data_IF_734058784412
#
_entry.id   IF_734058784412
#
_cell.length_a   1.000
_cell.length_b   1.000
_cell.length_c   1.000
_cell.angle_alpha   90.00
_cell.angle_beta   90.00
_cell.angle_gamma   90.00
#
_symmetry.space_group_name_H-M   'P 1'
#
loop_
_entity.id
_entity.type
_entity.pdbx_description
1 polymer ?
#
# COMPACT_ATOMS: atom_id res chain seq x y z
N UNK A 1 2.26 -0.45 -14.94
CA UNK A 1 0.79 -0.16 -15.28
C UNK A 1 0.66 1.10 -16.01
N UNK A 2 -0.58 0.74 -17.46
CA UNK A 2 -0.94 1.69 -18.40
C UNK A 2 -2.39 2.53 -17.36
N UNK A 3 -1.98 3.62 -17.45
CA UNK A 3 -3.14 4.64 -16.41
C UNK A 3 -4.19 5.16 -17.60
N UNK A 4 -3.70 5.69 -18.64
CA UNK A 4 -4.75 5.96 -19.66
C UNK A 4 -5.53 4.65 -20.24
N UNK A 5 -4.95 2.93 -20.54
CA UNK A 5 -5.76 2.15 -21.07
C UNK A 5 -6.48 2.04 -19.94
N UNK A 6 -6.51 1.96 -18.79
CA UNK A 6 -6.86 1.72 -17.37
C UNK A 6 -7.94 2.19 -17.72
N UNK A 7 -8.11 3.90 -17.44
CA UNK A 7 -9.26 4.77 -17.33
C UNK A 7 -10.10 4.31 -18.21
N UNK A 8 -9.84 4.10 -19.77
CA UNK A 8 -10.99 3.59 -20.91
C UNK A 8 -11.26 2.59 -20.78
N UNK A 9 -10.92 1.35 -20.02
CA UNK A 9 -11.31 0.50 -19.89
C UNK A 9 -12.45 0.58 -18.49
N UNK A 10 -12.02 1.00 -17.80
CA UNK A 10 -12.92 1.36 -16.44
C UNK A 10 -14.25 2.38 -16.78
N UNK A 11 -13.96 3.64 -17.50
CA UNK A 11 -15.10 4.15 -18.62
C UNK A 11 -16.21 3.46 -19.20
N UNK A 12 -16.13 1.93 -19.01
CA UNK A 12 -17.08 1.08 -19.33
C UNK A 12 -18.22 0.81 -18.91
N UNK A 13 -17.86 1.25 -17.67
CA UNK A 13 -18.65 0.67 -16.26
C UNK A 13 -19.26 1.77 -16.41
N UNK A 14 -20.55 2.01 -15.40
CA UNK A 14 -21.47 3.34 -15.34
C UNK A 14 -21.09 3.63 -13.89
N UNK A 15 -20.35 3.10 -12.83
CA UNK A 15 -20.14 3.49 -11.70
C UNK A 15 -18.92 4.17 -11.96
N UNK A 16 -17.64 3.72 -12.04
CA UNK A 16 -16.31 3.57 -12.27
C UNK A 16 -16.41 4.83 -13.57
N UNK A 17 -17.21 4.89 -14.51
CA UNK A 17 -17.94 6.60 -15.29
C UNK A 17 -17.44 7.86 -14.31
N UNK A 18 -18.72 7.30 -13.87
CA UNK A 18 -18.88 8.89 -12.53
C UNK A 18 -17.88 9.07 -11.44
N UNK A 19 -17.09 7.65 -11.05
CA UNK A 19 -15.99 8.13 -10.29
C UNK A 19 -14.77 9.05 -11.18
N UNK A 20 -14.42 8.47 -12.56
CA UNK A 20 -13.30 9.11 -12.97
C UNK A 20 -13.54 10.50 -13.05
N UNK A 21 -14.97 10.72 -14.02
CA UNK A 21 -15.24 12.14 -13.84
C UNK A 21 -15.68 13.18 -12.80
N UNK A 22 -15.68 12.17 -11.78
CA UNK A 22 -15.48 13.15 -10.45
C UNK A 22 -14.08 13.68 -10.00
N UNK A 23 -13.27 12.59 -10.00
CA UNK A 23 -11.63 12.40 -9.26
C UNK A 23 -10.56 12.79 -9.84
N UNK A 24 -10.95 12.75 -11.27
CA UNK A 24 -10.07 12.91 -12.48
C UNK A 24 -8.79 11.67 -12.66
N UNK A 25 -7.71 11.82 -12.63
CA UNK A 25 -6.57 10.70 -13.16
C UNK A 25 -5.64 10.74 -11.08
N UNK A 26 -5.71 9.22 -11.58
CA UNK A 26 -5.17 8.85 -10.52
C UNK A 26 -3.79 9.11 -10.44
N UNK A 27 -3.24 9.72 -8.99
CA UNK A 27 -1.69 9.36 -8.97
C UNK A 27 -1.01 8.13 -8.90
N UNK A 28 -0.16 7.93 -9.66
CA UNK A 28 0.40 6.90 -8.95
C UNK A 28 2.26 6.72 -9.26
N UNK A 29 2.57 6.80 -7.95
CA UNK A 29 4.21 7.37 -7.96
C UNK A 29 4.97 6.57 -8.61
N UNK A 30 6.10 6.44 -9.46
CA UNK A 30 6.82 5.19 -9.73
C UNK A 30 8.10 5.48 -9.26
N UNK A 31 8.58 4.42 -9.07
CA UNK A 31 10.07 4.29 -8.55
C UNK A 31 10.95 4.55 -7.21
N UNK A 32 9.92 4.21 -6.70
CA UNK A 32 10.27 4.37 -5.02
C UNK A 32 11.09 3.24 -4.61
N UNK A 33 12.17 3.17 -3.90
CA UNK A 33 12.69 2.53 -3.28
C UNK A 33 11.94 1.39 -2.18
N UNK A 34 12.28 0.32 -2.68
CA UNK A 34 11.36 -1.08 -1.89
C UNK A 34 11.65 -1.27 -0.55
N UNK A 35 12.43 -1.12 0.05
CA UNK A 35 12.68 -1.35 1.41
C UNK A 35 12.61 -0.31 2.18
N UNK A 36 12.51 1.68 1.47
CA UNK A 36 11.61 2.55 1.79
C UNK A 36 9.92 2.39 2.09
N UNK A 37 9.53 2.15 1.08
CA UNK A 37 8.13 1.79 0.46
C UNK A 37 7.29 0.70 1.91
N UNK A 38 8.07 -0.43 1.89
CA UNK A 38 7.79 -1.24 2.91
C UNK A 38 8.04 -0.77 4.76
N UNK A 39 9.12 0.10 4.64
CA UNK A 39 9.11 0.69 6.15
C UNK A 39 8.05 1.64 5.76
N UNK A 40 7.96 2.94 5.25
CA UNK A 40 6.78 3.22 5.26
C UNK A 40 5.19 2.42 5.42
N UNK A 41 4.86 1.66 4.87
CA UNK A 41 3.97 1.05 4.68
C UNK A 41 3.49 0.48 6.46
N UNK A 42 4.78 0.28 7.08
CA UNK A 42 4.95 -0.70 7.94
C UNK A 42 4.57 0.70 9.47
N UNK A 43 4.95 1.61 9.39
CA UNK A 43 4.92 2.96 10.22
C UNK A 43 2.99 3.34 10.04
N UNK A 44 2.73 3.11 9.01
CA UNK A 44 1.53 3.60 8.78
C UNK A 44 0.37 2.91 8.86
N UNK A 45 0.97 1.51 9.59
CA UNK A 45 -0.20 0.86 10.00
C UNK A 45 -1.21 0.89 11.24
N UNK A 46 -2.22 0.82 10.65
CA UNK A 46 -3.73 1.71 11.62
C UNK A 46 -3.38 2.72 12.56
N UNK A 47 -3.04 3.71 11.85
CA UNK A 47 -3.19 5.38 12.17
C UNK A 47 -3.37 5.96 11.11
N UNK A 48 -4.23 7.11 11.60
CA UNK A 48 -4.15 8.71 10.10
C UNK A 48 -3.51 8.49 9.47
N UNK A 49 -3.49 8.88 8.54
CA UNK A 49 -2.38 9.31 7.66
C UNK A 49 -1.56 10.81 8.06
N UNK A 50 -2.23 11.97 8.80
CA UNK A 50 -1.90 12.97 9.46
C UNK A 50 -0.77 12.17 10.88
N UNK A 51 -1.05 11.44 11.42
CA UNK A 51 -0.06 10.82 12.24
C UNK A 51 1.08 10.31 11.95
N UNK A 52 0.43 9.06 10.92
CA UNK A 52 1.89 8.12 10.44
C UNK A 52 2.69 8.80 9.62
N UNK A 53 1.90 10.04 9.16
CA UNK A 53 3.18 10.92 8.25
C UNK A 53 4.42 11.89 9.11
N UNK A 54 4.02 12.35 10.17
CA UNK A 54 4.72 12.83 10.75
C UNK A 54 5.82 11.85 11.72
N UNK A 55 4.86 10.53 12.32
CA UNK A 55 6.36 9.56 12.98
C UNK A 55 6.93 9.10 11.74
N UNK A 56 6.43 9.10 10.50
CA UNK A 56 7.95 8.39 9.64
C UNK A 56 8.88 10.01 9.17
N UNK A 57 8.21 10.82 9.23
CA UNK A 57 9.10 12.11 9.37
C UNK A 57 10.47 12.45 10.51
N UNK A 58 9.66 11.73 11.36
CA UNK A 58 10.75 11.87 12.66
C UNK A 58 11.72 10.58 12.71
N UNK A 59 10.68 9.55 12.20
CA UNK A 59 11.98 8.17 12.39
C UNK A 59 13.18 8.27 10.92
N UNK A 60 13.06 9.06 9.74
CA UNK A 60 13.68 9.60 8.94
C UNK A 60 14.58 10.57 9.72
N UNK A 61 14.02 11.42 9.97
CA UNK A 61 15.12 12.47 10.79
C UNK A 61 15.94 12.05 11.57
N UNK A 62 15.92 10.60 12.05
CA UNK A 62 16.92 10.48 12.95
C UNK A 62 18.31 9.93 11.94
N UNK A 63 18.35 9.55 11.11
CA UNK A 63 18.60 9.15 10.22
C UNK A 63 20.25 10.26 9.33
N UNK A 64 21.18 10.07 9.74
CA UNK A 64 22.29 11.51 9.32
C UNK A 64 21.68 11.77 7.89
N UNK A 65 22.03 13.24 7.71
CA UNK A 65 21.90 13.96 6.43
C UNK A 65 22.80 13.71 5.43
N UNK A 66 23.82 13.25 5.69
CA UNK A 66 25.17 12.51 4.86
C UNK A 66 24.67 11.54 4.95
N UNK A 67 23.85 10.92 4.86
CA UNK A 67 23.25 9.41 4.49
C UNK A 67 22.14 8.76 3.53
N UNK A 68 22.03 7.95 3.52
CA UNK A 68 20.32 7.53 2.96
C UNK A 68 19.86 7.00 3.46
N UNK A 69 18.37 6.71 3.33
CA UNK A 69 16.92 6.01 4.23
C UNK A 69 17.42 4.62 3.73
N UNK A 70 18.61 3.72 4.51
CA UNK A 70 18.37 2.48 4.09
C UNK A 70 18.41 1.32 5.33
N UNK A 71 18.55 0.05 4.97
CA UNK A 71 18.35 -1.28 5.90
C UNK A 71 19.75 -1.07 6.45
N UNK A 72 20.84 -0.83 6.62
CA UNK A 72 21.96 -0.86 7.82
C UNK A 72 21.70 0.90 8.35
N UNK A 73 21.33 1.65 7.87
CA UNK A 73 21.56 2.92 8.84
C UNK A 73 20.26 3.03 9.47
N UNK A 74 18.90 2.18 9.73
CA UNK A 74 17.95 1.77 10.22
C UNK A 74 18.59 0.65 11.35
N UNK A 75 18.57 -0.22 11.24
CA UNK A 75 20.21 -0.60 12.01
C UNK A 75 20.86 -0.27 13.22
N UNK A 76 21.13 0.64 12.99
CA UNK A 76 21.85 1.69 13.66
C UNK A 76 21.42 2.46 15.00
N UNK A 77 19.63 2.58 14.11
CA UNK A 77 19.36 3.63 15.17
C UNK A 77 18.78 3.39 16.88
N UNK A 78 18.57 3.66 17.56
CA UNK A 78 18.79 3.90 18.93
C UNK A 78 17.21 3.38 19.50
N UNK A 79 16.37 2.22 19.69
CA UNK A 79 15.19 1.51 19.84
C UNK A 79 14.21 2.90 20.79
N UNK A 80 15.13 3.23 21.51
CA UNK A 80 14.63 4.63 22.23
C UNK A 80 14.47 5.98 21.90
N UNK A 81 15.12 5.97 20.67
CA UNK A 81 15.16 7.61 19.81
C UNK A 81 13.77 6.47 18.86
N UNK A 82 13.72 5.23 18.67
CA UNK A 82 12.90 5.56 17.44
C UNK A 82 11.27 5.75 18.50
N UNK A 83 11.70 5.21 19.41
CA UNK A 83 10.36 5.21 21.15
C UNK A 83 9.56 6.62 20.58
N UNK A 84 10.86 7.91 20.68
CA UNK A 84 10.42 8.85 21.06
C UNK A 84 10.13 9.67 20.11
N UNK A 85 10.24 9.16 18.76
CA UNK A 85 9.90 9.11 17.46
C UNK A 85 8.33 9.04 17.13
N UNK A 86 7.71 8.39 18.21
CA UNK A 86 6.31 7.51 18.02
C UNK A 86 5.99 6.22 17.46
N UNK A 87 6.64 5.36 17.32
CA UNK A 87 6.87 4.61 17.22
C UNK A 87 6.61 3.37 18.13
N UNK A 88 5.52 2.39 18.44
CA UNK A 88 5.57 1.49 19.08
C UNK A 88 6.51 0.46 19.26
N UNK A 89 6.59 -0.36 20.68
CA UNK A 89 7.59 -1.44 20.46
C UNK A 89 7.54 -2.58 19.28
N UNK A 90 6.17 -2.89 18.89
CA UNK A 90 5.69 -3.55 17.92
C UNK A 90 6.39 -3.28 16.94
N UNK A 91 6.20 -2.04 16.01
CA UNK A 91 6.83 -1.23 15.15
C UNK A 91 8.03 -1.28 15.36
N UNK A 92 8.67 -1.03 16.03
CA UNK A 92 10.93 -0.91 16.36
C UNK A 92 10.96 -2.57 15.90
N UNK A 93 10.67 -3.47 16.41
CA UNK A 93 10.72 -4.88 15.95
C UNK A 93 10.04 -5.07 14.84
N UNK A 94 9.42 -4.66 13.92
CA UNK A 94 8.94 -4.96 12.58
C UNK A 94 9.92 -3.84 11.57
N UNK A 95 10.05 -2.39 11.83
CA UNK A 95 10.89 -2.22 11.29
C UNK A 95 12.43 -2.21 10.90
N UNK A 96 12.97 -3.07 12.05
CA UNK A 96 14.39 -4.02 12.34
C UNK A 96 13.84 -5.25 11.58
N UNK A 97 13.14 -5.65 11.96
CA UNK A 97 12.88 -7.62 10.88
C UNK A 97 13.34 -7.17 9.53
N UNK A 98 12.49 -5.96 9.12
CA UNK A 98 12.50 -5.55 7.73
C UNK A 98 14.50 -5.21 7.19
N UNK A 99 14.58 -4.23 7.77
CA UNK A 99 15.96 -4.01 7.76
C UNK A 99 16.77 -4.98 8.10
N UNK A 100 16.41 -5.79 8.58
CA UNK A 100 17.84 -6.97 8.66
C UNK A 100 17.35 -8.09 7.47
N UNK A 101 16.10 -8.46 7.09
CA UNK A 101 16.13 -8.59 5.65
C UNK A 101 16.49 -8.26 4.72
N UNK A 102 16.38 -7.16 4.29
CA UNK A 102 16.81 -7.13 3.15
C UNK A 102 18.57 -6.43 2.98
N UNK A 103 19.19 -6.36 4.71
CA UNK A 103 20.72 -6.65 4.55
C UNK A 103 21.13 -8.21 4.22
N UNK A 104 20.12 -8.80 4.57
CA UNK A 104 20.86 -10.43 4.41
C UNK A 104 19.67 -11.16 3.41
N UNK A 105 18.88 -10.92 2.65
CA UNK A 105 17.98 -11.28 1.72
C UNK A 105 18.13 -10.13 0.93
N UNK A 106 19.23 -9.89 -0.22
CA UNK A 106 19.30 -8.85 -1.11
C UNK A 106 17.91 -9.26 -1.98
N UNK A 107 16.58 -8.88 -1.96
CA UNK A 107 15.71 -8.43 -2.57
C UNK A 107 16.34 -7.41 -3.70
N UNK A 108 16.94 -7.65 -4.99
CA UNK A 108 17.01 -7.04 -5.82
C UNK A 108 15.56 -6.36 -6.77
N UNK A 109 15.84 -5.09 -7.35
CA UNK A 109 14.53 -4.66 -8.26
C UNK A 109 14.52 -5.67 -9.56
N UNK A 110 15.33 -6.34 -9.86
CA UNK A 110 15.30 -7.18 -11.50
C UNK A 110 14.24 -8.44 -10.73
N UNK A 111 14.92 -8.86 -10.10
CA UNK A 111 13.96 -10.20 -9.49
C UNK A 111 12.82 -10.19 -8.84
N UNK A 112 12.34 -8.98 -8.46
CA UNK A 112 11.07 -8.78 -7.87
C UNK A 112 10.14 -8.31 -9.14
N UNK A 113 10.30 -7.42 -10.10
CA UNK A 113 9.92 -7.03 -11.34
C UNK A 113 9.92 -8.40 -12.25
N UNK A 114 10.46 -10.09 -12.13
CA UNK A 114 9.87 -10.94 -13.00
C UNK A 114 9.43 -12.03 -11.94
N UNK A 115 8.85 -11.52 -10.60
CA UNK A 115 8.37 -12.39 -10.16
C UNK A 115 6.19 -12.63 -10.02
N UNK A 116 5.89 -13.63 -9.86
CA UNK A 116 4.62 -13.57 -9.86
C UNK A 116 3.66 -12.56 -8.61
N UNK A 117 2.96 -12.04 -8.54
CA UNK A 117 2.11 -11.22 -7.20
C UNK A 117 2.21 -12.41 -5.84
N UNK A 118 1.79 -13.79 -6.53
CA UNK A 118 1.90 -14.68 -5.63
C UNK A 118 3.38 -15.57 -4.45
N UNK A 119 4.65 -15.08 -5.80
CA UNK A 119 5.81 -15.22 -5.27
C UNK A 119 6.48 -14.05 -4.04
N UNK A 120 6.47 -12.82 -5.06
CA UNK A 120 6.34 -11.56 -3.34
C UNK A 120 5.66 -11.79 -2.66
N UNK A 121 4.12 -12.23 -2.81
CA UNK A 121 3.53 -12.12 -1.61
C UNK A 121 3.98 -13.10 -0.22
N UNK A 122 4.25 -14.31 -1.21
CA UNK A 122 5.01 -15.45 -0.30
C UNK A 122 6.25 -15.28 0.01
N UNK A 123 7.28 -14.46 -0.56
CA UNK A 123 8.31 -13.69 0.25
C UNK A 123 8.53 -12.71 0.81
N UNK A 124 7.73 -12.11 1.17
CA UNK A 124 7.39 -10.51 1.89
C UNK A 124 6.58 -11.15 2.95
N UNK A 125 5.62 -11.84 3.38
CA UNK A 125 4.78 -12.61 4.58
C UNK A 125 5.97 -12.88 5.43
N UNK A 126 6.91 -13.89 5.03
CA UNK A 126 7.99 -14.33 6.14
C UNK A 126 8.18 -13.12 6.93
N UNK A 127 8.76 -12.06 6.16
CA UNK A 127 8.77 -10.70 7.01
C UNK A 127 7.89 -10.51 8.18
N UNK A 128 8.53 -10.71 9.71
CA UNK A 128 7.62 -10.45 10.86
C UNK A 128 7.07 -9.02 11.32
N UNK A 129 6.18 -8.42 10.53
CA UNK A 129 5.41 -7.15 10.84
C UNK A 129 4.95 -6.86 9.56
N UNK A 130 4.73 -7.58 7.96
CA UNK A 130 4.34 -7.36 7.01
C UNK A 130 2.93 -8.96 7.06
N UNK A 131 2.43 -7.91 6.74
CA UNK A 131 0.81 -9.24 6.76
C UNK A 131 0.60 -8.45 5.17
N UNK A 132 -0.75 -9.47 4.57
CA UNK A 132 -1.33 -9.30 2.82
C UNK A 132 -1.39 -8.05 2.94
N UNK A 133 -2.36 -6.89 3.72
CA UNK A 133 -2.40 -5.64 3.43
C UNK A 133 -1.28 -4.85 2.80
N UNK A 134 -0.19 -5.18 3.49
CA UNK A 134 1.24 -4.39 3.20
C UNK A 134 1.57 -5.23 1.82
N UNK A 135 1.68 -6.25 1.58
CA UNK A 135 1.94 -6.66 0.79
C UNK A 135 1.44 -6.10 -0.83
N UNK A 136 -0.02 -5.84 -0.36
CA UNK A 136 -1.49 -5.41 -1.87
C UNK A 136 -0.60 -3.88 -1.74
N UNK A 137 -0.37 -3.32 -0.65
CA UNK A 137 0.28 -1.97 -0.83
C UNK A 137 1.46 -1.50 -1.78
N UNK A 138 2.32 -2.88 -1.55
CA UNK A 138 3.66 -2.48 -2.24
C UNK A 138 3.34 -3.13 -3.52
N UNK A 139 2.01 -4.23 -3.71
CA UNK A 139 2.50 -4.60 -5.31
C UNK A 139 1.59 -3.27 -6.30
N UNK A 140 0.71 -2.50 -5.13
CA UNK A 140 0.20 -1.56 -5.89
C UNK A 140 0.56 -0.14 -6.13
N UNK A 141 1.45 0.13 -5.20
CA UNK A 141 2.08 1.02 -5.11
C UNK A 141 3.12 1.25 -5.67
N UNK A 142 4.02 0.66 -5.22
CA UNK A 142 5.35 -0.14 -5.62
C UNK A 142 5.89 -0.32 -6.95
N UNK A 143 5.32 -1.48 -7.19
CA UNK A 143 5.51 -2.05 -8.25
C UNK A 143 4.65 -1.67 -9.37
N UNK A 144 3.47 -0.97 -9.32
CA UNK A 144 2.51 -0.74 -9.95
C UNK A 144 1.68 -1.79 -10.57
N UNK A 145 1.56 -2.86 -10.21
CA UNK A 145 0.95 -4.35 -10.54
C UNK A 145 -0.63 -3.43 -10.70
N UNK A 146 -0.90 -3.68 -11.65
CA UNK A 146 -2.42 -3.75 -12.50
C UNK A 146 -3.80 -4.18 -12.13
N UNK A 147 -3.84 -5.36 -11.38
CA UNK A 147 -5.01 -6.27 -10.88
C UNK A 147 -4.61 -6.77 -9.64
N UNK A 148 -4.56 -5.44 -8.56
CA UNK A 148 -4.07 -6.34 -7.08
C UNK A 148 -5.84 -5.81 -6.91
N UNK A 149 -6.50 -6.32 -5.75
CA UNK A 149 -7.53 -6.47 -5.64
C UNK A 149 -7.12 -6.34 -3.35
N UNK A 150 -7.75 -5.58 -2.82
CA UNK A 150 -7.29 -5.65 -1.01
C UNK A 150 -8.15 -5.87 -0.64
N UNK A 151 -8.53 -7.31 -0.41
CA UNK A 151 -9.93 -7.94 -0.01
C UNK A 151 -9.85 -7.40 1.34
N UNK A 152 -8.93 -7.61 2.61
CA UNK A 152 -8.21 -7.18 3.82
C UNK A 152 -8.66 -5.79 4.01
N UNK A 153 -8.25 -4.91 3.21
CA UNK A 153 -8.67 -3.15 3.56
C UNK A 153 -10.12 -2.58 3.42
N UNK A 154 -10.20 -2.34 4.77
CA UNK A 154 -11.60 -1.97 4.77
C UNK A 154 -12.48 -0.15 4.22
N UNK A 155 -11.49 0.74 3.60
CA UNK A 155 -12.09 1.18 2.62
C UNK A 155 -12.27 0.77 1.19
N UNK A 156 -11.31 -0.20 1.33
CA UNK A 156 -11.81 -0.96 -0.32
C UNK A 156 -13.39 -1.55 0.08
N UNK A 157 -13.67 -2.55 1.00
CA UNK A 157 -14.63 -2.59 0.96
C UNK A 157 -16.18 -1.83 1.36
N UNK A 158 -15.70 -0.67 2.14
CA UNK A 158 -17.02 -0.22 2.37
C UNK A 158 -17.26 0.58 1.00
N UNK A 159 -16.18 0.79 -0.16
CA UNK A 159 -16.31 1.40 -1.39
C UNK A 159 -16.59 0.26 -2.43
N UNK A 160 -17.16 -0.59 -2.25
CA UNK A 160 -17.59 -1.98 -2.85
C UNK A 160 -19.16 -1.32 -2.23
N UNK A 161 -19.23 -2.04 -1.37
CA UNK A 161 -20.13 -1.88 -0.64
C UNK A 161 -21.31 -0.39 -0.99
N UNK A 162 -20.46 0.65 -1.41
CA UNK A 162 -21.45 1.99 -1.25
C UNK A 162 -21.60 1.74 -2.74
N UNK A 163 -20.75 1.49 -3.91
CA UNK A 163 -20.92 1.02 -5.18
C UNK A 163 -22.05 0.60 -5.65
N UNK A 164 -22.45 -0.49 -4.86
CA UNK A 164 -22.91 -1.63 -5.15
C UNK A 164 -24.42 -1.85 -4.43
N UNK A 165 -25.07 -1.12 -3.48
CA UNK A 165 -25.65 -0.56 -2.79
C UNK A 165 -25.63 -1.56 -1.71
N UNK A 166 -24.60 -2.28 -1.21
CA UNK A 166 -24.96 -3.50 -0.54
C UNK A 166 -25.51 -3.17 1.24
N UNK A 167 -26.15 -4.19 1.87
CA UNK A 167 -26.79 -3.77 3.49
C UNK A 167 -25.45 -3.99 4.19
N UNK A 168 -24.51 -5.00 3.71
CA UNK A 168 -22.94 -5.10 4.84
C UNK A 168 -22.11 -5.17 3.98
N UNK A 169 -20.78 -4.80 4.47
CA UNK A 169 -19.35 -4.98 4.16
C UNK A 169 -19.59 -6.79 3.21
N UNK A 170 -19.17 -6.44 1.86
CA UNK A 170 -18.78 -7.81 1.63
C UNK A 170 -18.29 -8.85 1.63
N UNK A 171 -17.82 -10.17 1.85
CA UNK A 171 -17.00 -11.23 1.55
C UNK A 171 -16.08 -10.88 0.25
N UNK A 172 -14.70 -11.60 0.47
CA UNK A 172 -14.00 -11.63 -0.14
C UNK A 172 -14.36 -12.53 -1.84
N UNK A 173 -15.47 -13.27 -1.61
CA UNK A 173 -15.90 -13.96 -3.12
C UNK A 173 -16.88 -12.91 -3.49
N UNK A 174 -17.77 -12.11 -2.85
CA UNK A 174 -18.23 -11.14 -3.13
C UNK A 174 -18.10 -9.73 -4.06
N UNK A 175 -16.63 -9.06 -3.36
CA UNK A 175 -15.34 -8.31 -4.08
C UNK A 175 -15.40 -8.61 -5.05
N UNK A 176 -14.75 -9.74 -5.09
CA UNK A 176 -13.93 -10.64 -6.48
C UNK A 176 -15.14 -10.69 -7.91
N UNK A 177 -16.24 -11.24 -7.32
CA UNK A 177 -17.56 -10.99 -8.23
C UNK A 177 -18.28 -9.81 -8.66
N UNK A 178 -18.18 -8.79 -8.04
CA UNK A 178 -18.24 -7.43 -8.00
C UNK A 178 -16.94 -6.51 -9.01
N UNK A 179 -15.77 -7.01 -8.68
CA UNK A 179 -14.98 -6.83 -9.47
C UNK A 179 -14.39 -7.28 -10.59
N UNK A 180 -14.75 -8.69 -11.30
CA UNK A 180 -14.22 -9.08 -12.10
C UNK A 180 -14.37 -8.04 -13.28
N UNK A 181 -15.55 -7.76 -13.69
CA UNK A 181 -15.69 -6.36 -15.15
C UNK A 181 -14.48 -5.39 -14.70
N UNK A 182 -13.59 -5.20 -14.16
CA UNK A 182 -12.55 -4.40 -14.00
C UNK A 182 -11.18 -4.89 -14.19
N UNK A 183 -10.81 -6.46 -14.22
CA UNK A 183 -9.96 -6.90 -14.77
C UNK A 183 -9.61 -6.41 -15.80
N UNK A 184 -8.36 -6.07 -16.77
CA UNK A 184 -6.85 -6.16 -15.70
C UNK A 184 -6.39 -4.88 -15.05
N UNK A 185 -7.48 -3.98 -14.23
CA UNK A 185 -7.13 -2.54 -14.33
C UNK A 185 -7.97 -2.12 -12.44
N UNK A 186 -8.12 -3.75 -11.43
CA UNK A 186 -8.31 -3.39 -10.42
C UNK A 186 -7.85 -2.33 -9.47
N UNK A 187 -6.42 -2.54 -9.59
CA UNK A 187 -6.04 -1.48 -8.93
C UNK A 187 -5.90 0.13 -8.71
N UNK A 188 -6.49 0.21 -10.06
CA UNK A 188 -6.87 1.55 -10.58
C UNK A 188 -8.08 1.76 -10.23
N UNK A 189 -9.36 0.82 -9.95
CA UNK A 189 -10.94 0.83 -9.58
C UNK A 189 -10.48 1.12 -8.03
N UNK A 190 -9.47 0.32 -7.25
CA UNK A 190 -9.60 0.83 -5.71
C UNK A 190 -8.94 1.94 -5.43
N UNK A 191 -8.13 2.91 -6.63
CA UNK A 191 -8.01 4.27 -6.10
C UNK A 191 -8.81 5.04 -6.11
N UNK A 192 -10.23 4.66 -6.82
CA UNK A 192 -11.52 5.49 -6.98
C UNK A 192 -12.10 5.05 -5.74
N UNK A 193 -12.12 3.74 -5.26
CA UNK A 193 -12.97 3.31 -4.16
C UNK A 193 -12.54 3.88 -2.79
N UNK A 194 -11.33 4.37 -3.07
CA UNK A 194 -10.59 4.47 -1.51
C UNK A 194 -10.91 6.52 -1.53
N UNK A 195 -11.38 7.20 -2.60
CA UNK A 195 -11.63 8.05 -2.63
C UNK A 195 -13.40 8.22 -2.42
N UNK A 196 -14.49 7.44 -2.59
CA UNK A 196 -15.65 7.75 -2.41
C UNK A 196 -15.89 7.22 -0.73
N UNK A 197 -14.60 6.67 -0.09
CA UNK A 197 -15.04 6.78 1.56
C UNK A 197 -14.04 7.62 2.31
N UNK A 198 -13.68 8.51 1.58
CA UNK A 198 -12.72 9.26 2.21
C UNK A 198 -13.22 10.68 2.36
N UNK A 199 -13.73 10.96 1.30
CA UNK A 199 -14.80 11.89 1.16
C UNK A 199 -16.24 12.57 2.52
N UNK A 200 -16.32 11.26 3.25
CA UNK A 200 -17.47 11.46 4.17
C UNK A 200 -16.53 11.49 5.55
N UNK A 201 -14.89 11.88 5.17
CA UNK A 201 -13.62 12.34 6.47
C UNK A 201 -14.53 13.61 6.31
N UNK A 202 -14.37 14.62 5.48
CA UNK A 202 -14.07 15.76 5.27
C UNK A 202 -15.44 16.52 5.15
N UNK A 203 -16.58 16.39 6.27
CA UNK A 203 -17.61 16.92 6.65
C UNK A 203 -17.74 17.24 8.27
#
# INVERSE_FOLDING_TARGET
>A
MDIEAGLDFLKKDKNMKVLINKYGRPDFNQGQDYFQSLLRSIVFQQLSGKAAKTIYERLVSLIPKTSNLCPNEVLKLNKDEMRKAGLSFQKINYVRNLADYFENNSLQKKDVEEMTDEEISKELIQIKGIGQWTVDMFLMFTLNRADILPYKDLGIQKGIMKIFKMKNLPSKNEMENCSKKWRPFRTIACWYLWRITDDKLSK
#
